data_IF_599760670379
#
_entry.id   IF_599760670379
#
_cell.length_a   1.000
_cell.length_b   1.000
_cell.length_c   1.000
_cell.angle_alpha   90.00
_cell.angle_beta   90.00
_cell.angle_gamma   90.00
#
_symmetry.space_group_name_H-M   'P 1'
#
loop_
_entity.id
_entity.type
_entity.pdbx_description
1 polymer ?
#
# COMPACT_ATOMS: atom_id res chain seq x y z
N UNK A 1 -15.53 -7.11 42.66
CA UNK A 1 -15.80 -7.74 41.18
C UNK A 1 -16.72 -7.11 41.16
N UNK A 2 -16.29 -6.49 39.58
CA UNK A 2 -18.18 -6.30 38.06
C UNK A 2 -17.85 -7.23 37.59
N UNK A 3 -19.53 -7.58 37.22
CA UNK A 3 -20.19 -8.59 36.51
C UNK A 3 -19.44 -8.53 35.29
N UNK A 4 -19.47 -7.90 34.44
CA UNK A 4 -18.32 -7.94 33.40
C UNK A 4 -17.17 -8.05 33.50
N UNK A 5 -16.24 -8.20 34.40
CA UNK A 5 -15.18 -9.08 34.56
C UNK A 5 -14.93 -10.41 34.77
N UNK A 6 -16.05 -10.28 35.47
CA UNK A 6 -16.49 -12.22 35.74
C UNK A 6 -16.48 -12.70 34.35
N UNK A 7 -17.50 -12.03 33.27
CA UNK A 7 -18.18 -12.39 32.27
C UNK A 7 -16.40 -12.90 31.14
N UNK A 8 -16.13 -11.51 31.12
CA UNK A 8 -14.51 -11.58 30.20
C UNK A 8 -13.77 -12.33 30.37
N UNK A 9 -13.56 -13.08 31.89
CA UNK A 9 -12.66 -13.78 32.54
C UNK A 9 -12.86 -15.46 32.33
N UNK A 10 -14.53 -15.91 31.83
CA UNK A 10 -14.94 -16.89 31.60
C UNK A 10 -14.42 -17.68 30.93
N UNK A 11 -13.80 -18.71 30.93
CA UNK A 11 -13.26 -19.79 30.16
C UNK A 11 -14.29 -20.14 28.77
N UNK A 12 -15.08 -20.06 28.81
CA UNK A 12 -16.25 -20.52 27.45
C UNK A 12 -15.90 -19.58 26.56
N UNK A 13 -15.70 -18.04 27.51
CA UNK A 13 -15.68 -16.77 26.20
C UNK A 13 -14.41 -16.35 25.98
N UNK A 14 -13.03 -17.30 26.79
CA UNK A 14 -11.46 -17.34 26.21
C UNK A 14 -11.64 -18.10 24.85
N UNK A 15 -12.34 -19.15 25.05
CA UNK A 15 -12.42 -20.33 23.89
C UNK A 15 -12.93 -19.61 22.87
N UNK A 16 -14.05 -19.26 22.77
CA UNK A 16 -14.97 -18.37 21.62
C UNK A 16 -14.61 -17.38 21.02
N UNK A 17 -14.02 -16.44 22.02
CA UNK A 17 -13.15 -15.11 21.10
C UNK A 17 -11.74 -15.45 21.44
N UNK A 18 -10.77 -15.50 20.02
CA UNK A 18 -9.48 -15.24 20.36
C UNK A 18 -8.56 -14.15 20.62
N UNK A 19 -9.59 -12.61 20.65
CA UNK A 19 -9.01 -12.31 20.28
C UNK A 19 -10.36 -10.87 21.55
N UNK A 20 -9.36 -10.48 22.24
CA UNK A 20 -10.40 -9.82 23.25
C UNK A 20 -9.37 -8.52 24.10
N UNK A 21 -9.66 -7.57 24.78
CA UNK A 21 -8.77 -6.56 24.90
C UNK A 21 -10.36 -5.83 25.84
N UNK A 22 -9.67 -5.06 27.10
CA UNK A 22 -9.94 -4.26 28.35
C UNK A 22 -8.89 -3.42 28.04
N UNK A 23 -10.01 -1.95 28.26
CA UNK A 23 -9.78 -0.72 28.37
C UNK A 23 -10.60 0.39 29.60
N UNK A 24 -10.05 0.82 30.01
CA UNK A 24 -10.86 1.52 30.88
C UNK A 24 -10.47 3.43 30.45
N UNK A 25 -11.79 3.59 30.68
CA UNK A 25 -11.75 4.80 30.38
C UNK A 25 -12.69 6.04 31.37
N UNK A 26 -11.47 7.31 30.93
CA UNK A 26 -11.21 8.32 32.13
C UNK A 26 -11.73 9.25 31.85
N UNK A 27 -12.03 10.33 32.63
CA UNK A 27 -12.62 11.77 32.02
C UNK A 27 -12.00 12.51 31.28
N UNK A 28 -10.75 12.31 31.05
CA UNK A 28 -9.72 12.55 29.88
C UNK A 28 -9.93 11.56 28.48
N UNK A 29 -10.97 11.54 27.86
CA UNK A 29 -10.73 11.34 26.76
C UNK A 29 -10.08 11.36 25.57
N UNK A 30 -9.09 10.74 25.40
CA UNK A 30 -7.86 10.76 24.28
C UNK A 30 -8.38 9.50 23.26
N UNK A 31 -9.24 9.69 22.13
CA UNK A 31 -9.66 8.94 21.41
C UNK A 31 -8.38 7.74 20.66
N UNK A 32 -7.29 8.86 20.91
CA UNK A 32 -6.11 8.11 19.95
C UNK A 32 -5.24 7.33 20.24
N UNK A 33 -4.93 7.50 22.07
CA UNK A 33 -4.36 6.83 23.11
C UNK A 33 -5.47 6.05 22.92
N UNK A 34 -6.86 5.70 23.24
CA UNK A 34 -7.80 4.81 23.64
C UNK A 34 -7.47 3.92 22.38
N UNK A 35 -7.48 4.38 21.40
CA UNK A 35 -7.57 3.67 19.93
C UNK A 35 -6.04 2.98 20.12
N UNK A 36 -4.89 3.61 20.13
CA UNK A 36 -3.82 2.58 20.03
C UNK A 36 -3.74 1.89 21.29
N UNK A 37 -3.71 1.99 22.29
CA UNK A 37 -3.95 1.02 23.22
C UNK A 37 -5.11 0.15 23.18
N UNK A 38 -6.10 0.18 22.55
CA UNK A 38 -6.50 -1.49 22.43
C UNK A 38 -5.88 -1.83 21.02
N UNK A 39 -5.49 -1.25 19.99
CA UNK A 39 -4.96 -2.01 19.30
C UNK A 39 -3.61 -2.60 19.01
N UNK A 40 -2.89 -2.18 20.56
CA UNK A 40 -1.92 -2.84 21.00
C UNK A 40 -1.99 -3.84 21.92
N UNK A 41 -3.20 -3.87 22.52
CA UNK A 41 -4.14 -5.27 23.82
C UNK A 41 -4.48 -6.06 22.70
N UNK A 42 -5.29 -5.62 21.90
CA UNK A 42 -5.72 -6.61 20.58
C UNK A 42 -4.59 -7.31 19.85
N UNK A 43 -3.90 -6.52 19.44
CA UNK A 43 -2.58 -6.98 18.64
C UNK A 43 -1.35 -7.38 19.62
N UNK A 44 -1.63 -8.91 20.05
CA UNK A 44 0.08 -9.23 20.79
C UNK A 44 0.29 -9.73 19.09
N UNK A 45 1.22 -8.65 19.02
CA UNK A 45 1.73 -9.10 17.84
C UNK A 45 2.79 -7.74 17.56
N UNK A 46 4.35 -7.81 17.56
CA UNK A 46 5.43 -6.26 17.66
C UNK A 46 4.34 -5.71 15.95
N UNK A 47 5.45 -4.56 15.69
CA UNK A 47 5.47 -4.48 14.60
C UNK A 47 5.23 -5.04 13.10
N UNK A 48 4.75 -5.70 12.61
CA UNK A 48 4.18 -6.63 11.17
C UNK A 48 4.99 -6.61 10.75
N UNK A 49 5.65 -8.05 10.39
CA UNK A 49 7.27 -8.20 9.97
C UNK A 49 6.83 -7.83 8.37
N UNK A 50 8.48 -7.44 8.03
CA UNK A 50 8.05 -6.79 6.42
C UNK A 50 7.55 -7.92 5.36
N UNK A 51 7.63 -9.37 5.81
CA UNK A 51 7.03 -9.89 5.32
C UNK A 51 5.25 -10.41 5.22
N UNK A 52 4.56 -9.88 6.22
CA UNK A 52 3.71 -9.71 6.19
C UNK A 52 2.98 -8.41 5.73
N UNK A 53 3.82 -7.39 6.04
CA UNK A 53 3.15 -6.04 5.18
C UNK A 53 3.45 -6.39 4.03
N UNK A 54 4.41 -6.61 2.89
CA UNK A 54 4.77 -7.03 1.83
C UNK A 54 3.37 -8.00 1.28
N UNK A 55 3.08 -9.40 2.17
CA UNK A 55 1.86 -10.34 1.60
C UNK A 55 0.26 -9.32 1.57
N UNK A 56 0.06 -8.61 2.61
CA UNK A 56 -0.67 -7.58 2.35
C UNK A 56 -0.95 -6.77 1.49
N UNK A 57 -0.21 -6.15 1.52
CA UNK A 57 -0.38 -4.91 0.55
C UNK A 57 0.14 -5.28 -0.78
N UNK A 58 0.77 -6.31 -1.22
CA UNK A 58 0.44 -7.43 -2.89
C UNK A 58 -0.48 -7.89 -2.82
N UNK A 59 -1.20 -9.05 -2.09
CA UNK A 59 -1.98 -10.57 -2.08
C UNK A 59 -3.72 -9.57 -1.40
N UNK A 60 -3.42 -8.53 -0.55
CA UNK A 60 -4.46 -8.32 0.39
C UNK A 60 -4.83 -9.61 1.49
N UNK A 61 -3.54 -10.51 1.78
CA UNK A 61 -2.93 -11.49 2.49
C UNK A 61 -2.52 -11.09 3.61
N UNK A 62 -2.74 -12.45 5.09
CA UNK A 62 -2.34 -12.08 5.91
C UNK A 62 -0.50 -12.56 5.75
N UNK A 63 0.18 -13.41 5.01
CA UNK A 63 1.13 -13.75 4.58
C UNK A 63 0.87 -14.84 3.51
N UNK A 64 1.86 -15.29 3.20
CA UNK A 64 2.45 -15.84 1.59
C UNK A 64 1.59 -17.71 1.36
N UNK A 65 0.99 -17.68 2.97
CA UNK A 65 1.07 -19.59 2.61
C UNK A 65 -0.17 -19.89 2.00
N UNK A 66 -1.02 -19.25 1.16
CA UNK A 66 -2.48 -19.25 0.63
C UNK A 66 -1.46 -19.01 -0.83
N UNK A 67 -0.19 -19.12 -0.89
CA UNK A 67 0.53 -18.55 -2.60
C UNK A 67 2.18 -18.79 -2.47
N UNK A 68 1.91 -20.21 -2.38
CA UNK A 68 3.37 -21.22 -2.27
C UNK A 68 4.23 -21.24 -2.87
N UNK A 69 3.32 -20.70 -4.01
CA UNK A 69 4.70 -20.24 -5.54
C UNK A 69 5.41 -19.18 -5.36
N UNK A 70 4.82 -18.39 -4.78
CA UNK A 70 4.81 -16.46 -4.70
C UNK A 70 5.85 -16.82 -3.46
N UNK A 71 5.39 -17.60 -2.48
CA UNK A 71 6.88 -17.50 -0.99
C UNK A 71 8.06 -17.04 -1.20
N UNK A 72 8.62 -17.86 -1.81
CA UNK A 72 9.86 -17.78 -2.23
C UNK A 72 10.72 -16.42 -2.52
N UNK A 73 10.00 -15.74 -3.38
CA UNK A 73 10.15 -14.59 -4.02
C UNK A 73 9.85 -13.44 -2.83
N UNK A 74 8.58 -13.59 -2.17
CA UNK A 74 8.01 -12.27 -1.57
C UNK A 74 9.22 -12.72 -0.50
N UNK A 75 9.46 -13.89 0.81
CA UNK A 75 10.31 -14.06 1.78
C UNK A 75 11.48 -13.02 1.33
N UNK A 76 12.48 -13.15 -0.08
CA UNK A 76 13.31 -13.26 -0.39
C UNK A 76 13.52 -10.83 -0.35
N UNK A 77 12.40 -10.65 -1.02
CA UNK A 77 12.06 -9.67 -1.27
C UNK A 77 11.66 -8.76 0.52
N UNK A 78 11.38 -9.51 1.56
CA UNK A 78 10.85 -8.83 2.13
C UNK A 78 12.09 -8.67 3.38
N UNK A 79 13.09 -9.38 2.92
CA UNK A 79 14.32 -9.13 3.95
C UNK A 79 15.36 -8.32 3.51
N UNK A 80 14.79 -8.46 1.97
CA UNK A 80 15.54 -7.38 1.42
C UNK A 80 15.41 -5.63 1.44
N UNK A 81 13.62 -5.60 2.33
CA UNK A 81 12.83 -4.27 2.88
C UNK A 81 14.29 -3.79 3.73
N UNK A 82 14.90 -3.92 4.33
CA UNK A 82 15.84 -3.79 5.50
C UNK A 82 15.64 -2.42 6.05
N UNK A 83 14.71 -1.73 6.54
CA UNK A 83 14.77 -0.41 7.50
C UNK A 83 13.13 -0.04 7.43
N UNK A 84 12.72 0.99 7.42
CA UNK A 84 11.04 1.38 8.02
C UNK A 84 9.91 0.53 6.75
N UNK A 85 8.68 0.35 7.92
CA UNK A 85 7.86 -0.18 7.00
C UNK A 85 7.16 -0.35 5.90
N UNK A 86 7.64 0.77 5.32
CA UNK A 86 7.59 1.81 4.22
C UNK A 86 7.74 1.00 2.92
N UNK A 87 9.16 0.40 3.48
CA UNK A 87 9.65 -0.42 2.76
C UNK A 87 8.79 -1.41 2.01
N UNK A 88 9.00 -2.38 2.87
CA UNK A 88 7.76 -3.20 2.49
C UNK A 88 6.66 -3.27 1.99
N UNK A 89 5.42 -2.32 2.22
CA UNK A 89 4.45 -1.74 1.87
C UNK A 89 4.59 -0.79 0.46
N UNK A 90 5.95 -0.34 0.23
CA UNK A 90 5.75 0.08 -1.07
C UNK A 90 6.29 -1.21 -1.88
N UNK A 91 7.08 -1.99 -1.85
CA UNK A 91 7.52 -2.98 -2.77
C UNK A 91 6.01 -3.93 -2.69
N UNK A 92 5.27 -3.74 -1.93
CA UNK A 92 3.93 -4.79 -1.70
C UNK A 92 2.97 -4.37 -2.53
N UNK A 93 2.75 -2.73 -2.97
CA UNK A 93 2.28 -1.77 -4.07
C UNK A 93 2.59 -2.02 -5.37
N UNK A 94 3.80 -1.95 -5.65
CA UNK A 94 4.52 -2.33 -7.02
C UNK A 94 4.21 -3.95 -7.31
N UNK A 95 4.00 -4.99 -6.29
CA UNK A 95 3.42 -6.10 -6.67
C UNK A 95 1.62 -6.33 -6.37
N UNK A 96 1.11 -5.39 -6.07
CA UNK A 96 -0.61 -5.37 -5.90
C UNK A 96 -1.13 -5.96 -7.62
N UNK A 97 -0.63 -5.94 -8.55
CA UNK A 97 -1.38 -5.91 -9.63
C UNK A 97 -0.28 -7.66 -10.64
N UNK A 98 0.41 -7.95 -10.03
CA UNK A 98 1.21 -8.98 -10.66
C UNK A 98 1.35 -10.64 -9.82
N UNK A 99 0.40 -11.41 -10.83
CA UNK A 99 -0.07 -12.61 -10.06
C UNK A 99 1.08 -13.93 -10.76
N UNK A 100 1.91 -13.67 -11.46
CA UNK A 100 2.49 -14.25 -12.35
C UNK A 100 4.33 -14.88 -11.10
N UNK A 101 4.90 -15.89 -11.04
CA UNK A 101 5.84 -16.01 -10.18
C UNK A 101 6.93 -15.27 -11.16
N UNK A 102 6.81 -15.28 -12.75
CA UNK A 102 8.13 -14.97 -13.18
C UNK A 102 8.43 -13.19 -13.51
N UNK A 103 6.98 -12.90 -12.61
CA UNK A 103 7.13 -10.71 -12.28
C UNK A 103 7.69 -10.79 -10.83
N UNK A 104 7.62 -11.59 -9.61
CA UNK A 104 8.04 -11.63 -8.93
C UNK A 104 9.27 -11.92 -8.78
N UNK A 105 9.90 -13.34 -9.57
CA UNK A 105 11.54 -13.69 -9.39
C UNK A 105 12.50 -12.10 -10.25
N UNK A 106 11.60 -11.55 -11.20
CA UNK A 106 12.23 -10.63 -12.00
C UNK A 106 12.29 -8.94 -10.99
N UNK A 107 11.84 -8.87 -9.90
CA UNK A 107 11.59 -7.86 -9.03
C UNK A 107 12.58 -8.74 -7.94
N UNK A 108 12.56 -9.40 -7.75
CA UNK A 108 12.93 -10.24 -6.17
C UNK A 108 14.89 -10.44 -6.86
N UNK A 109 15.34 -10.70 -8.13
CA UNK A 109 16.20 -10.18 -8.27
C UNK A 109 16.95 -8.58 -9.48
N UNK A 110 16.43 -8.10 -9.60
CA UNK A 110 16.75 -6.72 -9.91
C UNK A 110 18.05 -5.98 -9.68
N UNK A 111 18.97 -5.57 -10.61
CA UNK A 111 20.26 -4.84 -10.48
C UNK A 111 19.66 -3.71 -9.11
N UNK A 112 18.54 -3.29 -8.90
CA UNK A 112 18.23 -2.24 -8.25
C UNK A 112 18.53 -2.45 -6.47
N UNK A 113 18.44 -3.36 -6.49
CA UNK A 113 18.92 -4.03 -4.87
C UNK A 113 20.53 -3.99 -4.89
N UNK A 114 21.16 -3.85 -5.93
CA UNK A 114 22.62 -4.34 -5.44
C UNK A 114 23.39 -2.86 -5.67
N UNK A 115 22.53 -1.92 -5.89
CA UNK A 115 22.67 -0.19 -6.51
C UNK A 115 23.77 0.32 -5.10
N UNK A 116 24.43 0.74 -5.10
CA UNK A 116 25.74 1.51 -4.01
C UNK A 116 24.22 2.36 -3.48
N UNK A 117 24.40 2.51 -1.84
CA UNK A 117 23.80 3.43 -1.08
C UNK A 117 23.80 4.75 -1.44
N UNK A 118 23.00 5.52 -1.87
CA UNK A 118 23.20 7.12 -2.12
C UNK A 118 23.04 7.72 -0.71
N UNK A 119 23.98 9.11 -1.37
CA UNK A 119 24.45 10.22 -0.18
C UNK A 119 22.99 10.25 0.79
N UNK A 120 21.93 10.25 -0.13
CA UNK A 120 20.64 10.55 0.18
C UNK A 120 19.90 9.91 0.71
N UNK A 121 20.49 8.44 1.54
CA UNK A 121 19.86 7.75 2.69
C UNK A 121 18.88 7.05 2.16
N UNK A 122 18.35 7.02 0.71
CA UNK A 122 16.91 6.66 0.19
C UNK A 122 16.91 5.01 0.47
N UNK A 123 15.87 4.55 0.91
CA UNK A 123 16.48 2.81 0.48
C UNK A 123 15.78 2.39 -0.77
N UNK A 124 16.57 1.60 -1.39
CA UNK A 124 16.46 0.80 -2.50
C UNK A 124 15.46 0.44 -3.09
N UNK A 125 14.79 -0.20 -1.99
CA UNK A 125 12.99 -0.53 -1.81
C UNK A 125 12.16 0.63 -2.21
N UNK A 126 12.49 1.71 -1.86
CA UNK A 126 11.58 2.94 -2.52
C UNK A 126 12.31 3.40 -4.03
N UNK A 127 13.33 3.13 -4.36
CA UNK A 127 14.14 3.69 -5.58
C UNK A 127 13.08 2.27 -6.57
N UNK A 128 12.75 1.36 -6.77
CA UNK A 128 12.71 0.56 -7.01
C UNK A 128 10.61 0.64 -7.29
N UNK A 129 9.97 1.42 -6.37
CA UNK A 129 8.69 1.60 -6.84
C UNK A 129 8.56 2.87 -7.59
N UNK A 130 9.83 4.09 -7.58
CA UNK A 130 9.92 4.90 -8.90
C UNK A 130 10.12 4.01 -10.32
N UNK A 131 10.82 2.76 -9.92
CA UNK A 131 11.75 2.48 -11.54
C UNK A 131 10.44 1.34 -11.98
N UNK A 132 9.31 0.57 -11.35
CA UNK A 132 8.47 0.36 -11.87
C UNK A 132 6.71 0.96 -12.09
N UNK A 133 7.15 2.41 -11.30
CA UNK A 133 6.03 3.45 -12.19
C UNK A 133 5.47 4.18 -13.15
N UNK A 134 4.62 3.43 -13.83
CA UNK A 134 4.06 4.70 -15.40
C UNK A 134 4.64 5.72 -15.39
N UNK A 135 4.94 5.96 -17.04
CA UNK A 135 5.90 7.35 -17.20
C UNK A 135 5.10 8.08 -16.70
N UNK A 136 3.52 8.14 -16.89
CA UNK A 136 2.88 9.31 -16.63
C UNK A 136 2.90 9.97 -14.68
N UNK A 137 2.87 8.54 -14.37
CA UNK A 137 2.67 9.18 -12.67
C UNK A 137 4.48 9.21 -12.35
N UNK A 138 5.62 8.95 -12.97
CA UNK A 138 6.79 9.25 -12.67
C UNK A 138 7.08 10.96 -12.80
N UNK A 139 6.47 11.27 -13.98
CA UNK A 139 6.42 12.80 -13.95
C UNK A 139 5.56 13.37 -13.23
N UNK A 140 4.30 12.94 -12.59
CA UNK A 140 3.94 13.57 -11.45
C UNK A 140 4.70 13.22 -9.85
N UNK A 141 4.69 12.64 -9.85
CA UNK A 141 5.98 12.02 -8.47
C UNK A 141 7.13 13.09 -8.62
N UNK A 142 7.75 13.02 -10.02
CA UNK A 142 9.30 13.62 -9.74
C UNK A 142 8.62 15.32 -9.62
N UNK A 143 7.43 15.98 -10.05
CA UNK A 143 6.91 17.29 -10.03
C UNK A 143 6.93 17.85 -8.58
N UNK A 144 6.78 17.20 -7.56
CA UNK A 144 6.50 16.86 -6.22
C UNK A 144 7.56 17.41 -5.77
N UNK A 145 9.09 17.01 -6.36
CA UNK A 145 10.09 17.16 -5.70
C UNK A 145 10.63 18.98 -5.98
N UNK A 146 9.78 19.94 -6.76
CA UNK A 146 10.14 21.31 -7.15
C UNK A 146 9.66 21.84 -5.48
N UNK A 147 8.84 21.33 -4.84
CA UNK A 147 8.18 22.04 -3.12
C UNK A 147 9.56 21.69 -2.47
N UNK A 148 9.45 22.60 -1.31
CA UNK A 148 10.31 22.43 -0.09
C UNK A 148 9.86 21.33 0.61
N UNK A 149 10.87 20.38 1.08
CA UNK A 149 10.80 19.21 2.14
C UNK A 149 9.75 19.51 2.96
N UNK A 150 8.43 18.55 3.39
CA UNK A 150 7.57 18.70 4.31
C UNK A 150 6.42 19.68 4.24
N UNK A 151 6.86 20.51 2.41
CA UNK A 151 5.28 21.17 1.80
C UNK A 151 3.97 20.35 1.90
N UNK A 152 3.02 20.61 2.60
CA UNK A 152 1.63 19.65 2.52
C UNK A 152 0.91 20.39 1.14
N UNK A 153 0.42 19.29 0.57
CA UNK A 153 -0.74 19.46 -0.33
C UNK A 153 -1.54 19.31 -0.29
N UNK A 154 -2.46 20.00 -0.82
CA UNK A 154 -3.70 19.89 -1.02
C UNK A 154 -4.22 19.16 -2.06
N UNK A 155 -5.11 18.21 -2.52
CA UNK A 155 -5.28 17.16 -3.40
C UNK A 155 -5.52 17.83 -4.39
N UNK A 156 -6.51 18.44 -4.29
CA UNK A 156 -7.55 19.20 -5.89
C UNK A 156 -6.09 20.62 -5.85
N UNK A 157 -5.36 20.71 -5.57
CA UNK A 157 -4.48 22.25 -5.79
C UNK A 157 -3.42 21.13 -6.90
N UNK A 158 -2.80 19.94 -5.79
CA UNK A 158 -1.79 19.03 -6.95
C UNK A 158 -2.50 19.22 -8.04
N UNK A 159 -3.66 18.36 -8.24
CA UNK A 159 -4.44 17.98 -9.43
C UNK A 159 -3.99 19.10 -10.64
N UNK A 160 -4.49 20.42 -10.04
CA UNK A 160 -4.55 21.18 -10.55
C UNK A 160 -3.28 21.72 -11.17
N UNK A 161 -1.95 21.63 -10.34
CA UNK A 161 -0.97 22.08 -11.08
C UNK A 161 -0.59 20.91 -11.98
N UNK A 162 -0.79 19.75 -11.97
CA UNK A 162 -0.39 18.78 -12.80
C UNK A 162 -1.08 19.16 -13.95
N UNK A 163 -1.99 19.58 -14.32
CA UNK A 163 -2.92 19.47 -15.24
C UNK A 163 -2.42 20.85 -16.12
N UNK A 164 -2.06 22.07 -15.25
CA UNK A 164 -1.70 23.19 -15.85
C UNK A 164 0.02 22.78 -16.23
N UNK A 165 0.61 21.89 -15.63
CA UNK A 165 2.01 21.75 -16.38
C UNK A 165 1.91 20.66 -17.17
N UNK A 166 0.40 20.37 -17.77
CA UNK A 166 0.19 18.74 -18.90
C UNK A 166 0.55 17.47 -18.56
N UNK A 167 1.02 17.66 -17.64
CA UNK A 167 1.24 16.11 -16.53
C UNK A 167 0.18 14.87 -16.84
N UNK A 168 -1.11 15.25 -16.61
CA UNK A 168 -2.49 14.62 -16.61
C UNK A 168 -2.90 14.39 -18.02
N UNK A 169 -2.35 13.47 -18.86
CA UNK A 169 -2.81 12.91 -20.17
C UNK A 169 -4.74 12.56 -19.79
N UNK A 170 -5.21 12.69 -20.70
CA UNK A 170 -6.57 12.18 -20.59
C UNK A 170 -6.72 10.46 -21.24
N UNK A 171 -7.10 10.03 -20.67
CA UNK A 171 -6.93 8.32 -20.92
C UNK A 171 -8.07 8.41 -21.95
N UNK A 172 -8.10 8.23 -23.38
CA UNK A 172 -8.96 7.63 -24.20
C UNK A 172 -9.71 6.67 -23.71
N UNK A 173 -11.04 6.91 -23.28
CA UNK A 173 -11.90 6.26 -23.38
C UNK A 173 -11.53 4.90 -23.94
N UNK A 174 -11.19 3.39 -23.65
CA UNK A 174 -11.80 2.17 -24.40
C UNK A 174 -12.81 2.20 -25.09
N UNK A 175 -12.82 2.63 -26.62
CA UNK A 175 -14.05 2.30 -26.74
C UNK A 175 -14.30 1.02 -26.65
N UNK A 176 -15.18 0.77 -26.02
CA UNK A 176 -16.03 -0.77 -26.34
C UNK A 176 -16.73 -0.72 -27.39
N UNK A 177 -16.21 -1.42 -28.52
CA UNK A 177 -16.66 -1.48 -29.75
C UNK A 177 -17.98 -2.28 -29.55
N UNK A 178 -18.91 -1.40 -29.44
CA UNK A 178 -20.42 -2.18 -29.70
C UNK A 178 -20.52 -1.65 -31.04
N UNK A 179 -19.65 -2.91 -32.06
CA UNK A 179 -20.30 -3.23 -33.07
C UNK A 179 -22.30 -3.29 -33.19
N UNK A 180 -22.48 -2.28 -34.07
CA UNK A 180 -23.83 -1.96 -34.36
C UNK A 180 -23.58 -0.97 -35.48
N UNK A 181 -24.05 -1.60 -36.86
CA UNK A 181 -23.72 -0.34 -38.20
C UNK A 181 -24.98 0.14 -38.27
N UNK A 182 -24.78 0.75 -39.11
CA UNK A 182 -25.61 2.20 -39.81
C UNK A 182 -26.86 2.97 -39.19
N UNK A 183 -26.24 4.45 -38.96
CA UNK A 183 -27.25 5.31 -40.33
C UNK A 183 -26.36 6.53 -40.13
N UNK A 184 -25.51 6.66 -41.31
CA UNK A 184 -25.06 8.31 -41.38
C UNK A 184 -26.03 9.09 -41.97
N UNK A 185 -25.54 10.08 -41.33
CA UNK A 185 -26.07 11.69 -42.15
C UNK A 185 -27.39 12.59 -41.44
N UNK A 186 -26.91 13.89 -40.79
CA UNK A 186 -26.33 14.85 -41.59
C UNK A 186 -26.13 16.17 -40.60
N UNK A 187 -24.81 16.59 -40.46
CA UNK A 187 -24.80 17.79 -40.63
C UNK A 187 -25.49 18.45 -41.71
N UNK A 188 -25.60 20.24 -41.59
CA UNK A 188 -25.52 21.15 -42.42
C UNK A 188 -24.19 22.05 -41.78
N UNK A 189 -23.21 22.34 -42.34
CA UNK A 189 -22.52 23.57 -41.75
C UNK A 189 -23.17 24.26 -42.94
N UNK A 190 -23.90 25.31 -43.10
CA UNK A 190 -23.54 27.16 -43.63
C UNK A 190 -24.63 27.43 -42.51
#
# INVERSE_FOLDING_TARGET
MTLAQSVYNDEKVKETFHVRAWACVSNEFDALALTKTILQKVGAGGAPSHEALLAYHALGAVNFDNCPDLKPAGEKMAVKCAGPPLAAKTVGGVLRSKYELNDWTAIAKSKIWDLPEETNGVPQALKLSYFYLPSDLKRCFAYCAVFPKDYEFDKDDLISLWMAEGLLTPKKKRHFATHCPSILSLYPIT
#
